data_IF_655358769639
#
_entry.id   IF_655358769639
#
_cell.length_a   1.000
_cell.length_b   1.000
_cell.length_c   1.000
_cell.angle_alpha   90.00
_cell.angle_beta   90.00
_cell.angle_gamma   90.00
#
_symmetry.space_group_name_H-M   'P 1'
#
loop_
_entity.id
_entity.type
_entity.pdbx_description
1 polymer ?
#
# COMPACT_ATOMS: atom_id res chain seq x y z
N UNK A 1 8.39 13.27 5.84
CA UNK A 1 7.58 13.55 5.82
C UNK A 1 7.09 12.24 4.13
N UNK A 2 5.77 11.24 4.04
CA UNK A 2 5.63 10.65 2.92
C UNK A 2 5.10 11.74 1.59
N UNK A 3 5.48 11.07 0.39
CA UNK A 3 5.61 11.70 -0.91
C UNK A 3 4.67 10.68 -1.54
N UNK A 4 3.88 10.70 -2.21
CA UNK A 4 2.65 10.11 -3.75
C UNK A 4 3.82 10.03 -4.43
N UNK A 5 4.63 9.08 -5.32
CA UNK A 5 5.07 8.87 -6.37
C UNK A 5 4.62 8.94 -7.31
N UNK A 6 3.42 7.88 -7.32
CA UNK A 6 2.64 7.81 -8.59
C UNK A 6 1.39 7.22 -7.97
N UNK A 7 0.32 7.35 -9.11
CA UNK A 7 -1.22 6.68 -8.48
C UNK A 7 -1.70 6.15 -9.97
N UNK A 8 -1.61 5.30 -10.72
CA UNK A 8 -2.15 5.07 -11.65
C UNK A 8 -3.71 3.63 -11.39
N UNK A 9 -4.67 3.78 -12.27
CA UNK A 9 -6.01 3.23 -12.08
C UNK A 9 -6.49 3.05 -13.48
N UNK A 10 -5.68 3.35 -14.85
CA UNK A 10 -5.84 3.10 -16.05
C UNK A 10 -5.41 1.84 -16.52
N UNK A 11 -4.12 1.76 -16.23
CA UNK A 11 -3.61 0.39 -16.64
C UNK A 11 -3.08 -0.63 -15.75
N UNK A 12 -3.09 -0.54 -14.60
CA UNK A 12 -3.14 -1.11 -13.28
C UNK A 12 -4.12 -0.13 -12.31
N UNK A 13 -4.10 -0.80 -11.05
CA UNK A 13 -4.81 -0.49 -9.78
C UNK A 13 -3.84 -0.25 -8.95
N UNK A 14 -2.27 0.29 -8.49
CA UNK A 14 -1.52 0.16 -8.06
C UNK A 14 -0.80 2.05 -8.12
N UNK A 15 -0.29 2.13 -6.87
CA UNK A 15 0.55 3.68 -6.34
C UNK A 15 1.25 2.76 -5.85
N UNK A 16 2.36 4.32 -5.40
CA UNK A 16 3.72 4.14 -4.75
C UNK A 16 3.97 5.27 -4.39
N UNK A 17 4.17 4.80 -2.70
CA UNK A 17 4.56 6.40 -1.94
C UNK A 17 5.88 5.80 -1.26
N UNK A 18 6.35 6.63 -1.15
CA UNK A 18 7.78 7.20 -0.52
C UNK A 18 7.45 7.79 0.87
N UNK A 19 8.35 6.52 1.25
CA UNK A 19 7.53 6.84 3.23
C UNK A 19 9.25 7.72 3.83
N UNK A 20 9.21 8.53 5.03
CA UNK A 20 9.69 9.18 5.56
C UNK A 20 11.11 8.75 5.69
N UNK A 21 11.61 7.43 5.85
CA UNK A 21 12.30 6.47 5.81
C UNK A 21 13.19 6.64 4.23
N UNK A 22 12.45 7.02 3.34
CA UNK A 22 12.88 7.38 1.86
C UNK A 22 12.84 6.04 1.01
N UNK A 23 12.18 4.99 2.02
CA UNK A 23 11.88 3.70 1.30
C UNK A 23 10.66 3.84 0.36
N UNK A 24 10.57 3.29 -0.62
CA UNK A 24 9.24 3.41 -1.58
C UNK A 24 8.58 1.75 -1.19
N UNK A 25 7.33 2.20 -0.86
CA UNK A 25 6.10 1.70 -0.86
C UNK A 25 5.24 1.19 -2.05
N UNK A 26 5.32 0.07 -2.60
CA UNK A 26 4.61 -0.12 -3.82
C UNK A 26 3.50 -0.81 -3.25
N UNK A 27 2.18 -0.89 -3.61
CA UNK A 27 0.71 -1.20 -3.43
C UNK A 27 0.06 -1.60 -4.38
N UNK A 28 -0.52 -2.81 -4.91
CA UNK A 28 -1.33 -3.11 -6.13
C UNK A 28 -2.24 -3.84 -5.61
N UNK A 29 -3.52 -3.58 -6.33
CA UNK A 29 -4.45 -3.96 -6.38
C UNK A 29 -4.76 -5.33 -7.42
N UNK A 30 -4.94 -6.43 -7.57
CA UNK A 30 -5.36 -6.79 -8.78
C UNK A 30 -6.72 -7.66 -8.43
N UNK A 31 -7.44 -8.35 -9.13
CA UNK A 31 -8.22 -9.20 -9.38
C UNK A 31 -8.46 -10.29 -8.30
N UNK A 32 -7.30 -10.83 -8.04
CA UNK A 32 -6.89 -11.60 -6.91
C UNK A 32 -6.74 -10.95 -5.05
N UNK A 33 -6.86 -9.78 -5.43
CA UNK A 33 -6.42 -9.38 -4.25
C UNK A 33 -5.21 -8.42 -4.00
N UNK A 34 -4.36 -8.28 -3.08
CA UNK A 34 -4.05 -7.26 -2.38
C UNK A 34 -2.15 -7.53 -2.05
N UNK A 35 -1.55 -6.72 -3.24
CA UNK A 35 0.45 -7.00 -2.65
C UNK A 35 1.02 -5.24 -2.50
N UNK A 36 1.42 -5.61 -1.59
CA UNK A 36 2.31 -4.33 -0.98
C UNK A 36 3.80 -5.12 -0.36
N UNK A 37 4.69 -3.97 -0.67
CA UNK A 37 6.42 -4.03 -1.12
C UNK A 37 6.98 -3.13 -1.31
N UNK A 38 8.32 -3.35 -0.25
CA UNK A 38 9.46 -1.64 -0.42
C UNK A 38 10.41 -2.16 -1.27
N UNK A 39 10.73 -1.24 -1.55
CA UNK A 39 12.34 -1.16 -2.43
C UNK A 39 12.82 0.14 -2.20
N UNK A 40 14.24 0.37 -2.18
CA UNK A 40 15.19 1.35 -1.97
C UNK A 40 15.21 2.38 -3.25
N UNK A 41 15.15 3.71 -3.48
CA UNK A 41 14.62 4.41 -4.76
C UNK A 41 16.03 3.99 -5.60
N UNK A 42 17.45 3.64 -4.77
CA UNK A 42 18.58 3.68 -5.44
C UNK A 42 18.93 2.46 -6.50
N UNK A 43 18.52 0.93 -5.48
CA UNK A 43 18.92 -0.10 -5.88
C UNK A 43 18.60 -0.35 -7.36
N UNK A 44 17.29 -0.08 -7.90
CA UNK A 44 16.75 0.24 -9.17
C UNK A 44 15.82 0.54 -10.35
N UNK A 45 16.08 1.65 -10.49
CA UNK A 45 15.30 2.42 -11.21
C UNK A 45 13.78 2.28 -11.47
N UNK A 46 12.95 2.70 -11.14
CA UNK A 46 11.60 2.87 -11.44
C UNK A 46 10.47 2.06 -11.41
N UNK A 47 11.12 0.77 -11.55
CA UNK A 47 10.00 -0.41 -12.44
C UNK A 47 10.41 -1.73 -11.81
N UNK A 48 11.98 -1.86 -11.65
CA UNK A 48 12.49 -3.92 -11.35
C UNK A 48 12.51 -3.44 -9.65
N UNK A 49 12.26 -2.36 -9.13
CA UNK A 49 12.61 -2.29 -8.21
C UNK A 49 11.23 -2.64 -7.16
N UNK A 50 10.05 -2.24 -7.60
CA UNK A 50 9.17 -3.11 -7.20
C UNK A 50 8.70 -4.65 -6.81
N UNK A 51 9.24 -5.57 -8.59
CA UNK A 51 9.27 -6.74 -8.55
C UNK A 51 10.15 -7.55 -7.72
N UNK A 52 11.67 -6.73 -7.52
CA UNK A 52 12.37 -7.09 -6.01
C UNK A 52 12.11 -7.11 -4.70
N UNK A 53 11.40 -5.87 -4.53
CA UNK A 53 11.06 -5.32 -3.10
C UNK A 53 10.72 -6.16 -2.17
N UNK A 54 11.13 -6.22 -0.71
CA UNK A 54 10.45 -6.68 0.35
C UNK A 54 9.12 -6.69 0.62
N UNK A 55 8.62 -8.09 0.40
CA UNK A 55 7.10 -8.32 0.26
C UNK A 55 6.68 -7.62 2.29
N UNK A 56 6.04 -6.95 2.54
CA UNK A 56 5.15 -6.32 3.72
C UNK A 56 3.73 -6.93 3.74
N UNK A 57 2.99 -7.39 2.58
CA UNK A 57 1.62 -7.56 3.05
C UNK A 57 1.61 -8.59 1.33
N UNK A 58 0.98 -9.47 1.90
CA UNK A 58 -0.02 -10.02 0.28
C UNK A 58 -1.03 -10.68 0.64
N UNK A 59 -2.29 -10.74 0.28
CA UNK A 59 -3.55 -11.12 0.46
C UNK A 59 -4.22 -11.56 -0.87
N UNK A 60 -4.56 -13.05 -1.21
CA UNK A 60 -4.68 -13.43 -2.44
C UNK A 60 -6.52 -14.25 -2.67
N UNK A 61 -6.88 -13.63 -1.53
CA UNK A 61 -8.46 -13.71 -1.46
C UNK A 61 -8.66 -12.39 -1.51
N UNK A 62 -9.38 -11.61 -2.58
CA UNK A 62 -10.24 -10.82 -3.05
C UNK A 62 -10.96 -9.96 -2.03
N UNK A 63 -11.86 -10.98 -1.62
CA UNK A 63 -13.09 -10.94 -0.37
C UNK A 63 -12.17 -10.15 1.11
N UNK A 64 -10.98 -11.26 1.74
CA UNK A 64 -10.68 -10.64 2.59
C UNK A 64 -9.93 -9.29 2.37
N UNK A 65 -9.20 -9.02 1.04
CA UNK A 65 -8.42 -7.68 0.84
C UNK A 65 -9.65 -6.74 0.82
N UNK A 66 -10.75 -7.12 0.82
CA UNK A 66 -12.04 -5.74 0.65
C UNK A 66 -12.45 -5.30 2.18
N UNK A 67 -12.10 -6.99 2.99
CA UNK A 67 -12.69 -6.49 4.36
C UNK A 67 -11.56 -5.94 4.86
N UNK A 68 -10.38 -6.06 4.86
CA UNK A 68 -9.35 -5.29 5.44
C UNK A 68 -9.50 -3.97 4.69
N UNK A 69 -9.77 -3.55 3.92
CA UNK A 69 -9.13 -2.32 3.31
C UNK A 69 -10.78 -1.50 4.23
N UNK A 70 -11.58 -2.11 4.16
CA UNK A 70 -13.06 -0.97 4.74
C UNK A 70 -12.23 -1.35 6.35
N UNK A 71 -11.69 -1.91 7.24
CA UNK A 71 -11.25 -2.10 8.41
C UNK A 71 -10.32 -0.79 8.07
N UNK A 72 -9.15 -0.69 7.56
CA UNK A 72 -8.01 0.11 7.21
C UNK A 72 -8.65 1.91 6.60
N UNK A 73 -10.06 2.12 5.95
CA UNK A 73 -10.89 3.17 5.66
C UNK A 73 -11.38 3.56 7.03
N UNK A 74 -12.17 2.49 8.13
CA UNK A 74 -12.95 3.20 9.52
C UNK A 74 -11.55 3.50 10.40
N UNK A 75 -10.50 2.74 10.15
CA UNK A 75 -8.81 3.26 10.85
C UNK A 75 -8.53 4.61 10.98
N UNK A 76 -8.36 5.06 9.87
CA UNK A 76 -7.20 6.09 9.21
C UNK A 76 -8.17 7.34 8.58
N UNK A 77 -8.20 8.06 9.14
CA UNK A 77 -8.97 9.62 8.14
C UNK A 77 -7.83 9.68 6.75
N UNK A 78 -8.77 10.07 6.14
CA UNK A 78 -8.47 10.16 4.80
C UNK A 78 -7.43 10.78 4.17
N UNK A 79 -6.08 10.77 3.49
CA UNK A 79 -5.20 11.36 2.93
C UNK A 79 -6.00 12.37 2.07
N UNK A 80 -5.75 13.63 1.67
CA UNK A 80 -5.86 14.83 0.64
C UNK A 80 -5.19 14.45 -0.68
N UNK A 81 -3.94 14.02 -0.36
CA UNK A 81 -2.95 13.68 -1.59
C UNK A 81 -2.96 12.43 -2.24
N UNK A 82 -4.22 11.94 -1.50
CA UNK A 82 -4.20 10.38 -2.29
C UNK A 82 -6.03 10.83 -2.97
N UNK A 83 -5.50 10.39 -4.00
CA UNK A 83 -6.34 11.12 -5.56
C UNK A 83 -6.57 9.66 -6.10
N UNK A 84 -7.44 8.78 -5.64
CA UNK A 84 -8.01 7.64 -6.56
C UNK A 84 -9.22 6.95 -6.11
N UNK A 85 -10.09 6.83 -7.16
CA UNK A 85 -11.62 6.27 -7.49
C UNK A 85 -11.71 4.34 -6.40
N UNK A 86 -10.83 3.65 -6.67
CA UNK A 86 -10.42 2.55 -5.97
C UNK A 86 -10.32 2.72 -4.56
N UNK A 87 -11.41 2.19 -4.15
CA UNK A 87 -11.38 2.17 -2.46
C UNK A 87 -10.63 1.80 -1.72
N UNK A 88 -10.11 0.29 -2.21
CA UNK A 88 -9.02 -0.61 -1.74
C UNK A 88 -7.54 0.19 -1.96
N UNK A 89 -7.39 0.46 -3.39
CA UNK A 89 -5.99 1.35 -3.49
C UNK A 89 -6.22 2.40 -2.34
N UNK A 90 -7.13 3.38 -2.50
CA UNK A 90 -7.13 4.51 -1.51
C UNK A 90 -6.96 4.02 -0.26
N UNK A 91 -7.69 2.94 0.67
CA UNK A 91 -7.36 2.49 2.21
C UNK A 91 -6.02 2.07 2.29
N UNK A 92 -5.26 1.33 1.16
CA UNK A 92 -4.05 0.44 1.42
C UNK A 92 -2.62 1.94 1.24
N UNK A 93 -3.25 3.28 0.81
CA UNK A 93 -2.51 3.93 0.05
C UNK A 93 -2.33 4.81 1.55
N UNK A 94 -3.69 5.16 1.88
CA UNK A 94 -4.09 6.25 3.06
C UNK A 94 -3.02 5.35 4.87
N UNK A 95 -3.18 3.90 4.53
CA UNK A 95 -2.61 3.11 6.14
C UNK A 95 -0.83 3.15 5.79
N UNK A 96 -0.33 3.19 4.42
CA UNK A 96 0.80 3.22 3.66
C UNK A 96 1.36 4.57 4.26
N UNK A 97 0.88 5.96 4.08
CA UNK A 97 0.53 7.22 3.90
C UNK A 97 0.96 7.45 5.41
N UNK A 98 0.44 6.69 6.15
CA UNK A 98 0.15 6.94 7.96
C UNK A 98 1.90 6.17 8.63
N UNK A 99 2.82 5.84 7.99
CA UNK A 99 3.68 5.07 8.53
C UNK A 99 5.31 5.47 8.27
N UNK A 100 5.74 5.70 8.39
CA UNK A 100 7.35 6.48 8.53
C UNK A 100 8.40 5.25 7.64
N UNK A 101 8.24 3.80 8.12
CA UNK A 101 8.95 3.20 7.56
C UNK A 101 8.12 1.77 7.09
N UNK A 102 9.21 1.24 6.36
CA UNK A 102 8.51 -0.27 5.82
C UNK A 102 8.04 -1.28 7.13
N UNK A 103 8.47 -1.50 7.62
CA UNK A 103 8.42 -2.20 9.04
C UNK A 103 7.28 -1.53 9.61
N UNK A 104 7.16 -0.49 9.47
CA UNK A 104 5.51 0.19 10.34
C UNK A 104 3.99 -0.38 9.54
N UNK A 105 4.70 -0.04 8.68
CA UNK A 105 3.62 -0.68 7.39
C UNK A 105 3.13 -2.08 7.19
N UNK A 106 4.53 -2.93 7.11
CA UNK A 106 3.60 -4.38 7.43
C UNK A 106 3.53 -4.82 9.05
N UNK A 107 3.38 -3.81 9.61
CA UNK A 107 3.28 -3.85 11.20
C UNK A 107 1.37 -3.30 11.19
N UNK A 108 1.17 -2.56 10.88
CA UNK A 108 -0.12 -2.10 10.32
C UNK A 108 -1.05 -2.97 9.36
N UNK A 109 -0.71 -3.46 8.52
CA UNK A 109 -1.13 -4.18 7.44
C UNK A 109 -1.58 -6.01 7.76
N UNK A 110 -0.62 -6.49 8.83
CA UNK A 110 -0.53 -7.56 9.55
C UNK A 110 -0.97 -7.57 10.84
N UNK A 111 -1.44 -6.47 11.43
CA UNK A 111 -2.29 -6.12 12.63
C UNK A 111 -3.85 -7.16 12.56
N UNK A 112 -3.99 -8.16 13.98
CA UNK A 112 -4.48 -9.12 14.03
C UNK A 112 -6.10 -8.51 14.44
N UNK A 113 -5.85 -7.10 14.89
CA UNK A 113 -7.18 -6.72 14.59
C UNK A 113 -7.69 -6.27 13.83
N UNK A 114 -7.08 -5.80 12.56
CA UNK A 114 -7.96 -5.60 11.22
C UNK A 114 -7.74 -6.64 10.27
N UNK A 115 -7.33 -8.10 10.61
CA UNK A 115 -7.67 -9.13 10.07
C UNK A 115 -8.85 -10.02 10.68
N UNK A 116 -8.97 -10.02 11.88
CA UNK A 116 -10.31 -10.27 12.28
C UNK A 116 -11.62 -9.56 11.74
N UNK A 117 -11.42 -8.67 11.34
CA UNK A 117 -12.88 -7.57 10.96
C UNK A 117 -13.11 -8.38 9.16
#
# INVERSE_FOLDING_TARGET
MPRLLYINEKFGHDATIILDSGDACWISVGKRGVLVRSHRPSFWGGLLGSVFGRKLYQERNIYQALSVAQALAATFRPVPQIKCKDMMLKSFCTAAWRCSSPEQVKAVLNDPELLAA
#
